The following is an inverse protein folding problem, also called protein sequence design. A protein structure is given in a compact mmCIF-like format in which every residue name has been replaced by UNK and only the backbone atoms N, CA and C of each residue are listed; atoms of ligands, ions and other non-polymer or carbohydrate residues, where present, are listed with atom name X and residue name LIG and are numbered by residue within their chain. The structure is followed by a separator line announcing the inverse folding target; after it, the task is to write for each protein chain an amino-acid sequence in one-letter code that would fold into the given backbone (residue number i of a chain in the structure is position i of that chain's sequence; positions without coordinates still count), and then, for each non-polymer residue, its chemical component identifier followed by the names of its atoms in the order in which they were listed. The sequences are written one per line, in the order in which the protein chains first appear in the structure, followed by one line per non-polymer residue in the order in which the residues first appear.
data_IF_136170721448
#
_entry.id   IF_136170721448
#
_cell.length_a   1.000
_cell.length_b   1.000
_cell.length_c   1.000
_cell.angle_alpha   90.00
_cell.angle_beta   90.00
_cell.angle_gamma   90.00
#
_symmetry.space_group_name_H-M   'P 1'
#
loop_
_entity.id
_entity.type
_entity.pdbx_description
1 polymer ?
#
# COMPACT_ATOMS: atom_id res chain seq x y z
N UNK A 1 -10.84 3.13 -77.60
CA UNK A 1 -11.38 4.09 -77.82
C UNK A 1 -12.33 4.09 -76.67
N UNK A 2 -12.06 5.11 -75.78
CA UNK A 2 -12.86 4.85 -74.54
C UNK A 2 -14.40 6.23 -74.47
N UNK A 3 -15.18 5.55 -73.74
CA UNK A 3 -15.97 6.08 -73.76
C UNK A 3 -16.53 7.81 -72.57
N UNK A 4 -17.47 8.25 -73.43
CA UNK A 4 -17.49 9.83 -73.04
C UNK A 4 -18.06 9.90 -71.82
N UNK A 5 -17.77 11.17 -71.33
CA UNK A 5 -17.52 11.79 -69.77
C UNK A 5 -19.45 12.26 -69.40
N UNK A 6 -19.95 11.78 -68.54
CA UNK A 6 -21.28 12.35 -67.95
C UNK A 6 -20.86 14.31 -67.92
N UNK A 7 -22.01 14.68 -67.78
CA UNK A 7 -22.50 16.61 -67.32
C UNK A 7 -22.21 16.89 -65.85
N UNK A 8 -21.64 17.58 -65.37
CA UNK A 8 -21.13 18.17 -63.95
C UNK A 8 -22.56 18.98 -63.45
N UNK A 9 -22.33 18.26 -62.25
CA UNK A 9 -23.45 19.42 -60.74
C UNK A 9 -22.34 19.10 -59.41
N UNK A 10 -22.46 20.29 -58.76
CA UNK A 10 -21.46 20.86 -57.69
C UNK A 10 -21.12 20.23 -56.10
N UNK A 11 -20.11 20.10 -55.84
CA UNK A 11 -19.94 20.46 -54.19
C UNK A 11 -20.39 19.10 -53.09
N UNK A 12 -19.66 18.35 -52.62
CA UNK A 12 -18.79 18.40 -51.78
C UNK A 12 -19.42 17.75 -50.30
N UNK A 13 -18.89 17.41 -49.41
CA UNK A 13 -17.97 15.72 -49.26
C UNK A 13 -18.30 15.73 -48.05
N UNK A 14 -18.65 13.84 -48.06
CA UNK A 14 -18.43 12.63 -47.12
C UNK A 14 -17.80 13.32 -45.63
N UNK A 15 -19.16 13.03 -44.53
CA UNK A 15 -19.45 12.84 -43.60
C UNK A 15 -18.15 11.29 -43.20
N UNK A 16 -17.31 11.04 -42.30
CA UNK A 16 -17.06 10.24 -41.70
C UNK A 16 -17.58 9.51 -39.95
N UNK A 17 -18.07 9.16 -39.41
CA UNK A 17 -18.87 8.86 -38.39
C UNK A 17 -17.44 8.10 -37.33
N UNK A 18 -17.72 8.49 -36.77
CA UNK A 18 -17.92 7.88 -34.90
C UNK A 18 -17.47 8.00 -33.89
N UNK A 19 -18.28 8.37 -32.83
CA UNK A 19 -18.78 7.89 -31.59
C UNK A 19 -19.62 8.19 -30.78
N UNK A 20 -19.30 6.77 -29.99
CA UNK A 20 -20.41 6.44 -28.99
C UNK A 20 -21.18 7.47 -28.40
N UNK A 21 -22.49 7.50 -28.12
CA UNK A 21 -22.92 8.11 -27.26
C UNK A 21 -22.90 7.57 -25.63
N UNK A 22 -22.46 8.75 -25.43
CA UNK A 22 -22.30 8.72 -23.61
C UNK A 22 -23.25 10.17 -23.55
N UNK A 23 -23.82 10.10 -22.54
CA UNK A 23 -25.13 11.42 -22.42
C UNK A 23 -24.65 12.16 -22.08
N UNK A 24 -23.10 12.89 -22.15
CA UNK A 24 -22.56 13.91 -21.61
C UNK A 24 -22.15 14.82 -22.61
N UNK A 25 -22.90 15.69 -22.38
CA UNK A 25 -22.37 16.99 -23.68
C UNK A 25 -21.42 18.11 -22.67
N UNK A 26 -19.95 17.72 -23.25
CA UNK A 26 -19.18 18.15 -22.83
C UNK A 26 -18.98 19.67 -22.89
N UNK A 27 -19.15 20.72 -22.53
CA UNK A 27 -19.31 21.97 -22.22
C UNK A 27 -17.92 22.19 -23.35
N UNK A 28 -18.46 22.82 -24.67
CA UNK A 28 -17.40 23.46 -25.51
C UNK A 28 -16.79 24.40 -25.27
N UNK A 29 -16.60 25.22 -24.29
CA UNK A 29 -15.99 26.03 -23.54
C UNK A 29 -14.52 25.39 -22.79
N UNK A 30 -15.19 24.07 -22.13
CA UNK A 30 -14.09 23.54 -20.96
C UNK A 30 -13.21 22.60 -22.21
N UNK A 31 -14.16 22.03 -23.08
CA UNK A 31 -13.49 21.18 -24.30
C UNK A 31 -12.74 22.44 -24.71
N UNK A 32 -12.19 23.32 -25.41
CA UNK A 32 -11.29 24.18 -26.02
C UNK A 32 -10.54 24.86 -24.86
N UNK A 33 -10.50 24.99 -23.59
CA UNK A 33 -9.75 25.58 -23.00
C UNK A 33 -8.78 24.47 -22.30
N UNK A 34 -9.83 23.00 -22.53
CA UNK A 34 -8.64 21.97 -22.17
C UNK A 34 -7.27 21.62 -22.96
N UNK A 35 -8.08 21.64 -24.46
CA UNK A 35 -7.35 21.46 -25.75
C UNK A 35 -6.37 22.66 -25.92
N UNK A 36 -6.73 23.34 -25.40
CA UNK A 36 -5.37 25.04 -25.26
C UNK A 36 -4.71 24.31 -24.27
N UNK A 37 -4.69 24.23 -23.28
CA UNK A 37 -3.70 23.51 -22.20
C UNK A 37 -2.78 22.36 -22.43
N UNK A 38 -3.36 21.40 -22.84
CA UNK A 38 -2.84 20.51 -23.31
C UNK A 38 -1.68 20.78 -24.82
N UNK A 39 -1.97 22.02 -25.99
CA UNK A 39 -1.70 22.09 -27.04
C UNK A 39 -0.25 23.25 -26.68
N UNK A 40 -0.54 24.06 -25.37
CA UNK A 40 0.37 24.53 -24.82
C UNK A 40 1.91 23.79 -24.22
N UNK A 41 1.39 22.62 -23.27
CA UNK A 41 1.77 21.59 -22.27
C UNK A 41 2.92 20.60 -23.37
N UNK A 42 2.38 20.41 -24.58
CA UNK A 42 2.91 19.36 -25.57
C UNK A 42 4.17 19.97 -26.48
N UNK A 43 4.09 21.21 -26.30
CA UNK A 43 5.29 21.77 -27.24
C UNK A 43 5.54 21.46 -28.56
N UNK A 44 4.28 20.67 -29.19
CA UNK A 44 4.29 20.46 -30.56
C UNK A 44 3.76 21.07 -31.64
N UNK A 45 3.50 22.86 -31.88
CA UNK A 45 2.79 23.09 -32.60
C UNK A 45 3.26 24.73 -33.53
N UNK A 46 4.07 23.91 -34.51
CA UNK A 46 4.54 25.21 -35.26
C UNK A 46 3.79 26.60 -35.64
N UNK A 47 4.31 27.12 -36.31
CA UNK A 47 4.40 28.68 -37.08
C UNK A 47 2.98 28.39 -38.19
N UNK A 48 1.97 29.36 -37.92
CA UNK A 48 1.57 30.16 -39.19
C UNK A 48 0.18 29.51 -38.78
N UNK A 49 -0.14 31.19 -39.01
CA UNK A 49 -1.23 32.03 -39.95
C UNK A 49 -2.15 32.82 -39.35
N UNK A 50 -2.20 34.19 -39.34
CA UNK A 50 -3.11 34.69 -39.32
C UNK A 50 -3.46 36.04 -38.20
N UNK A 51 -2.95 37.33 -38.64
CA UNK A 51 -3.22 38.43 -37.71
C UNK A 51 -4.19 38.56 -36.36
N UNK A 52 -3.56 38.99 -35.30
CA UNK A 52 -3.45 40.00 -34.82
C UNK A 52 -2.66 40.10 -33.58
N UNK A 53 -0.94 40.48 -34.20
CA UNK A 53 0.21 41.23 -33.46
C UNK A 53 -0.44 42.68 -33.47
N UNK A 54 -1.28 42.61 -32.32
CA UNK A 54 -0.88 44.26 -31.20
C UNK A 54 -1.14 43.86 -30.17
N UNK A 55 -0.74 43.75 -28.71
CA UNK A 55 -1.60 44.08 -27.67
C UNK A 55 -0.74 42.23 -26.75
N UNK A 56 0.16 41.46 -26.88
CA UNK A 56 0.10 40.13 -26.03
C UNK A 56 1.86 40.46 -25.93
N UNK A 57 2.80 41.63 -26.39
CA UNK A 57 3.94 40.98 -26.67
C UNK A 57 4.81 41.51 -24.53
N UNK A 58 4.54 40.38 -23.85
CA UNK A 58 4.81 40.18 -22.66
C UNK A 58 3.97 38.91 -22.32
N UNK A 59 4.24 37.61 -22.32
CA UNK A 59 5.30 37.15 -21.90
C UNK A 59 5.71 35.84 -23.00
N UNK A 60 6.35 35.87 -23.87
CA UNK A 60 6.47 34.84 -24.30
C UNK A 60 8.41 34.17 -23.58
N UNK A 61 8.27 33.53 -22.98
CA UNK A 61 9.52 32.27 -22.83
C UNK A 61 9.14 31.52 -22.10
N UNK A 62 8.98 30.35 -22.87
CA UNK A 62 8.87 28.85 -22.33
C UNK A 62 9.45 28.39 -20.97
N UNK A 63 10.70 29.04 -20.70
CA UNK A 63 11.43 28.83 -19.15
C UNK A 63 11.06 29.40 -18.35
N UNK A 64 9.89 31.11 -18.59
CA UNK A 64 9.76 31.81 -17.94
C UNK A 64 8.56 31.67 -16.36
N UNK A 65 7.56 30.90 -17.47
CA UNK A 65 6.41 30.16 -16.81
C UNK A 65 6.27 29.58 -15.56
N UNK A 66 7.34 28.27 -15.92
CA UNK A 66 8.07 27.33 -15.31
C UNK A 66 8.54 27.68 -14.16
N UNK A 67 9.44 28.91 -13.84
CA UNK A 67 9.53 29.51 -12.68
C UNK A 67 8.46 30.52 -11.97
N UNK A 68 7.92 31.63 -12.64
CA UNK A 68 6.58 31.83 -12.35
C UNK A 68 5.57 31.07 -11.43
N UNK A 69 5.35 30.07 -12.58
CA UNK A 69 4.38 29.06 -11.85
C UNK A 69 5.01 27.85 -10.49
N UNK A 70 6.37 27.83 -10.68
CA UNK A 70 7.28 27.11 -9.19
C UNK A 70 6.97 28.53 -7.66
N UNK A 71 7.11 29.56 -8.80
CA UNK A 71 7.30 31.18 -7.33
C UNK A 71 5.80 30.56 -7.23
N UNK A 72 4.94 30.94 -7.68
CA UNK A 72 3.27 30.87 -7.49
C UNK A 72 2.83 29.69 -6.06
N UNK A 73 3.53 28.71 -7.24
CA UNK A 73 2.86 27.36 -6.21
C UNK A 73 3.72 27.29 -4.78
N UNK A 74 5.06 27.35 -4.73
CA UNK A 74 5.80 27.84 -3.45
C UNK A 74 5.36 28.94 -2.45
N UNK A 75 4.88 29.76 -3.07
CA UNK A 75 4.10 31.04 -2.26
C UNK A 75 2.80 30.34 -1.80
N UNK A 76 1.57 29.54 -2.75
CA UNK A 76 0.48 28.83 -2.15
C UNK A 76 0.83 27.89 -1.35
N UNK A 77 1.85 26.62 -1.33
CA UNK A 77 2.27 26.33 -0.51
C UNK A 77 2.90 26.86 1.16
N UNK A 78 3.03 28.00 0.73
CA UNK A 78 4.13 28.82 1.61
C UNK A 78 3.09 29.32 2.47
N UNK A 79 2.07 29.19 2.23
CA UNK A 79 0.64 30.35 2.65
C UNK A 79 -0.54 29.51 3.05
N UNK A 80 0.04 27.92 3.19
CA UNK A 80 -1.36 26.79 2.89
C UNK A 80 -1.20 26.98 4.77
N UNK A 81 -2.55 27.40 5.01
CA UNK A 81 -2.90 26.82 6.66
C UNK A 81 -2.32 25.56 7.14
N UNK A 82 -2.26 24.59 6.44
CA UNK A 82 -1.82 22.98 6.74
C UNK A 82 0.01 23.20 6.83
N UNK A 83 0.60 23.98 5.69
CA UNK A 83 2.32 23.98 6.09
C UNK A 83 2.54 24.80 6.97
N UNK A 84 1.84 26.17 7.81
CA UNK A 84 1.83 27.16 8.68
C UNK A 84 1.21 25.85 9.85
N UNK A 85 0.32 25.52 10.47
CA UNK A 85 0.02 24.39 11.30
C UNK A 85 1.57 23.60 11.47
N UNK A 86 1.86 22.98 10.35
CA UNK A 86 3.34 22.26 10.65
C UNK A 86 4.33 23.11 11.32
N UNK A 87 4.62 23.86 10.15
CA UNK A 87 5.73 24.76 10.90
C UNK A 87 5.69 25.11 12.20
N UNK A 88 4.07 25.64 12.96
CA UNK A 88 4.06 25.45 14.49
C UNK A 88 3.94 24.48 15.04
N UNK A 89 3.43 23.39 14.69
CA UNK A 89 3.68 22.34 15.74
C UNK A 89 5.55 21.78 16.03
N UNK A 90 5.91 21.80 14.69
CA UNK A 90 7.50 21.65 14.44
C UNK A 90 8.07 23.02 15.79
N UNK A 91 8.00 24.21 15.77
CA UNK A 91 8.39 24.80 16.67
C UNK A 91 7.94 24.93 17.90
N UNK A 92 6.69 24.39 18.32
CA UNK A 92 6.22 24.01 19.81
C UNK A 92 6.18 23.06 20.32
N UNK A 93 6.67 21.77 19.29
CA UNK A 93 7.20 20.21 20.06
C UNK A 93 8.52 20.06 19.37
N UNK A 94 9.13 20.89 18.56
CA UNK A 94 10.72 20.01 18.58
C UNK A 94 11.83 20.23 20.01
N UNK A 95 10.96 20.18 20.87
CA UNK A 95 11.48 19.63 22.40
C UNK A 95 11.04 18.35 22.76
N UNK A 96 9.70 18.39 22.75
CA UNK A 96 8.84 16.63 22.63
C UNK A 96 9.88 15.91 21.98
N UNK A 97 9.73 15.89 20.28
CA UNK A 97 10.52 14.77 19.64
C UNK A 97 11.99 14.95 19.48
N UNK A 98 12.34 15.73 20.03
CA UNK A 98 13.93 15.51 20.72
C UNK A 98 14.20 14.68 21.93
N UNK A 99 13.53 15.10 23.07
CA UNK A 99 13.12 14.19 23.68
C UNK A 99 13.01 12.09 23.33
N UNK A 100 12.17 12.19 22.58
CA UNK A 100 11.74 10.97 22.24
C UNK A 100 12.69 10.38 21.49
N UNK A 101 13.05 11.46 20.18
CA UNK A 101 14.08 10.91 19.53
C UNK A 101 15.79 10.77 20.56
N UNK A 102 15.97 11.32 21.09
CA UNK A 102 16.89 10.29 22.61
C UNK A 102 16.58 9.65 22.76
N UNK A 103 15.62 9.33 23.22
CA UNK A 103 15.13 7.69 23.82
C UNK A 103 14.85 6.43 23.05
N UNK A 104 14.67 6.88 21.87
CA UNK A 104 14.76 6.08 20.77
C UNK A 104 16.28 5.43 20.14
N UNK A 105 17.30 6.77 20.52
CA UNK A 105 18.65 6.28 19.80
C UNK A 105 19.06 5.94 20.89
N UNK A 106 18.93 6.00 22.34
CA UNK A 106 19.37 5.11 23.56
C UNK A 106 19.02 3.86 23.78
N UNK A 107 17.73 3.42 22.97
CA UNK A 107 16.59 2.59 23.79
C UNK A 107 17.66 0.98 23.42
N UNK A 108 17.81 0.45 24.74
CA UNK A 108 18.17 -1.41 24.43
C UNK A 108 17.42 -2.46 24.95
N UNK A 109 16.94 -3.43 24.13
CA UNK A 109 15.58 -4.21 24.71
C UNK A 109 16.36 -5.74 24.87
N UNK A 110 15.88 -6.09 25.95
CA UNK A 110 16.55 -7.42 26.45
C UNK A 110 15.02 -8.75 25.48
N UNK A 111 13.71 -7.91 25.39
CA UNK A 111 12.97 -8.87 25.08
C UNK A 111 12.06 -7.99 23.88
N UNK A 112 11.59 -8.75 23.11
CA UNK A 112 10.75 -8.19 21.68
C UNK A 112 9.95 -8.08 22.22
N UNK A 113 9.07 -8.37 23.53
CA UNK A 113 7.85 -7.78 24.18
C UNK A 113 8.44 -6.29 24.33
N UNK A 114 9.15 -6.00 25.10
CA UNK A 114 9.83 -4.46 25.09
C UNK A 114 9.72 -3.88 24.13
N UNK A 115 10.28 -4.19 22.60
CA UNK A 115 10.15 -3.65 21.70
C UNK A 115 8.44 -3.36 20.88
N UNK A 116 7.63 -4.63 21.34
CA UNK A 116 6.10 -4.06 20.75
C UNK A 116 5.66 -2.69 21.78
N UNK A 117 5.98 -2.82 22.99
CA UNK A 117 5.79 -2.05 24.01
C UNK A 117 6.03 -0.36 23.88
N UNK A 118 7.31 -0.17 23.82
CA UNK A 118 8.15 0.66 23.24
C UNK A 118 7.77 1.19 21.71
N UNK A 119 7.61 0.39 20.83
CA UNK A 119 6.88 1.04 19.44
C UNK A 119 5.68 1.63 19.72
N UNK A 120 4.82 0.64 20.33
CA UNK A 120 3.02 1.36 20.93
C UNK A 120 3.07 2.60 21.58
N UNK A 121 4.34 3.04 22.73
CA UNK A 121 4.20 3.81 23.29
C UNK A 121 4.64 5.29 22.44
N UNK A 122 6.26 4.57 21.28
CA UNK A 122 6.30 5.77 20.13
C UNK A 122 5.63 6.27 19.60
N UNK A 123 4.85 5.66 19.01
CA UNK A 123 3.72 5.51 18.06
C UNK A 123 2.31 6.67 18.63
N UNK A 124 2.09 6.31 20.02
CA UNK A 124 1.10 6.89 20.89
C UNK A 124 1.63 8.35 21.02
N UNK A 125 2.89 8.69 21.65
CA UNK A 125 3.11 9.91 21.82
C UNK A 125 3.37 10.97 20.30
N UNK A 126 3.96 10.53 19.20
CA UNK A 126 4.17 10.55 17.68
C UNK A 126 2.24 11.11 17.48
N UNK A 127 1.57 10.58 17.50
CA UNK A 127 -0.22 10.46 17.38
C UNK A 127 -0.19 11.72 17.98
N UNK A 128 0.32 12.54 18.54
CA UNK A 128 0.21 14.17 19.50
C UNK A 128 0.64 15.11 18.00
N UNK A 129 1.25 14.88 17.25
CA UNK A 129 1.76 15.71 16.12
C UNK A 129 0.13 15.76 15.32
N UNK A 130 0.04 16.52 14.57
CA UNK A 130 -0.72 17.19 12.95
C UNK A 130 -0.46 16.24 12.37
N UNK A 131 1.10 16.25 11.84
CA UNK A 131 1.46 15.29 10.87
C UNK A 131 3.06 14.71 11.21
N UNK A 132 2.40 13.86 11.56
CA UNK A 132 4.21 13.19 12.28
C UNK A 132 4.75 13.02 10.95
N UNK A 133 4.94 12.87 9.78
CA UNK A 133 5.64 12.39 8.78
C UNK A 133 6.38 13.90 8.15
N UNK A 134 5.81 15.07 8.42
CA UNK A 134 5.99 16.30 7.70
C UNK A 134 7.18 16.59 9.12
N UNK A 135 6.29 16.85 10.35
CA UNK A 135 7.54 17.67 11.41
C UNK A 135 8.51 16.57 11.43
N UNK A 136 8.50 15.04 11.62
CA UNK A 136 9.95 14.26 11.78
C UNK A 136 10.82 14.92 10.86
N UNK A 137 10.21 14.64 9.65
CA UNK A 137 11.12 15.05 8.22
C UNK A 137 11.61 16.73 8.59
N UNK A 138 11.62 17.53 9.37
CA UNK A 138 11.70 18.62 9.48
C UNK A 138 12.95 18.80 10.87
N UNK A 139 12.88 17.32 11.58
CA UNK A 139 13.76 16.89 13.03
C UNK A 139 15.32 16.67 12.46
N UNK A 140 16.16 17.13 12.38
CA UNK A 140 17.33 16.58 12.08
C UNK A 140 17.96 15.59 13.06
N UNK A 141 17.41 15.97 13.97
CA UNK A 141 17.52 14.13 15.28
C UNK A 141 16.87 13.35 15.38
N UNK A 142 15.73 13.04 14.45
CA UNK A 142 14.74 12.02 14.31
C UNK A 142 15.68 10.83 13.88
N UNK A 143 16.04 9.53 14.34
CA UNK A 143 16.89 8.69 14.41
C UNK A 143 15.85 7.61 13.43
N UNK A 144 15.25 8.00 12.47
CA UNK A 144 14.53 7.42 11.18
C UNK A 144 14.68 6.06 10.99
N UNK A 145 16.03 5.65 10.70
CA UNK A 145 16.28 4.65 10.39
C UNK A 145 16.11 2.87 12.04
N UNK A 146 16.56 3.99 12.76
CA UNK A 146 16.53 2.73 14.15
C UNK A 146 14.76 2.86 14.46
N UNK A 147 13.58 3.91 14.48
CA UNK A 147 12.43 3.86 14.19
C UNK A 147 11.62 2.97 13.70
N UNK A 148 12.41 2.70 12.30
CA UNK A 148 11.47 2.34 11.25
C UNK A 148 12.23 0.73 11.44
N UNK A 149 13.12 0.21 12.10
CA UNK A 149 13.46 -0.53 12.18
C UNK A 149 13.11 -2.04 13.35
N UNK A 150 12.95 -0.69 14.10
CA UNK A 150 12.01 -1.23 15.51
C UNK A 150 10.24 -1.24 15.01
N UNK A 151 9.80 -0.63 14.32
CA UNK A 151 8.08 -0.69 14.32
C UNK A 151 8.51 -2.08 13.09
N UNK A 152 9.50 -2.12 12.32
CA UNK A 152 9.26 -3.25 11.62
C UNK A 152 9.68 -4.78 12.20
N UNK A 153 10.08 -4.59 13.09
CA UNK A 153 10.87 -5.82 14.12
C UNK A 153 9.47 -6.33 14.72
N UNK A 154 8.57 -5.07 15.21
CA UNK A 154 7.36 -5.40 16.33
C UNK A 154 6.85 -5.54 15.52
N UNK A 155 5.91 -5.10 14.32
CA UNK A 155 5.40 -6.07 13.34
C UNK A 155 5.38 -7.25 12.96
N UNK A 156 6.68 -7.67 12.67
CA UNK A 156 7.17 -9.06 12.15
C UNK A 156 7.03 -10.12 13.55
N UNK A 157 7.26 -9.69 14.69
CA UNK A 157 7.06 -10.21 15.72
C UNK A 157 5.74 -10.84 15.91
N UNK A 158 4.85 -9.48 16.48
CA UNK A 158 3.63 -9.41 16.57
C UNK A 158 2.79 -10.46 14.96
N UNK A 159 3.05 -10.51 14.45
CA UNK A 159 2.74 -11.16 13.32
C UNK A 159 2.90 -12.75 13.24
N UNK A 160 3.99 -12.70 13.49
CA UNK A 160 4.75 -14.50 14.10
C UNK A 160 3.86 -14.80 15.39
N UNK A 161 3.70 -14.05 16.82
CA UNK A 161 2.75 -14.87 17.62
C UNK A 161 1.34 -15.20 17.16
N UNK A 162 1.10 -14.54 16.28
CA UNK A 162 -0.38 -14.17 16.17
C UNK A 162 -0.50 -15.85 14.97
N UNK A 163 0.56 -15.89 14.29
CA UNK A 163 0.76 -17.37 13.15
C UNK A 163 1.15 -18.19 14.22
N UNK A 164 1.58 -18.47 15.31
CA UNK A 164 2.00 -19.63 16.17
C UNK A 164 0.41 -19.74 16.87
N UNK A 165 0.13 -18.48 17.71
CA UNK A 165 -1.83 -18.94 17.98
C UNK A 165 -2.16 -19.22 17.46
N UNK A 166 -2.63 -18.84 15.90
CA UNK A 166 -3.52 -19.77 14.98
C UNK A 166 -3.42 -21.10 14.89
N UNK A 167 -1.70 -21.69 14.92
CA UNK A 167 -1.08 -23.00 14.69
C UNK A 167 -1.46 -23.81 15.63
N UNK A 168 -1.69 -22.93 16.36
CA UNK A 168 -2.18 -23.55 18.11
C UNK A 168 -3.93 -24.10 17.87
N UNK A 169 -4.14 -22.49 17.88
CA UNK A 169 -6.16 -23.02 17.05
C UNK A 169 -6.37 -24.24 16.55
N UNK A 170 -5.35 -24.20 15.08
CA UNK A 170 -5.74 -25.15 14.25
C UNK A 170 -5.54 -26.70 14.59
N UNK A 171 -4.15 -27.09 15.65
CA UNK A 171 -3.48 -27.98 15.81
C UNK A 171 -4.84 -28.45 16.90
N UNK A 172 -5.36 -27.79 17.80
CA UNK A 172 -6.54 -28.13 18.56
C UNK A 172 -7.65 -28.47 17.57
N UNK A 173 -8.44 -27.54 17.03
CA UNK A 173 -9.33 -28.29 15.95
C UNK A 173 -9.31 -29.14 15.10
N UNK A 174 -7.84 -29.65 14.80
CA UNK A 174 -7.69 -31.16 14.06
C UNK A 174 -7.61 -32.12 15.19
N UNK A 175 -6.93 -31.80 16.62
CA UNK A 175 -7.24 -32.83 17.13
C UNK A 175 -9.01 -33.17 17.48
N UNK A 176 -9.55 -32.46 17.80
CA UNK A 176 -11.44 -32.49 18.26
C UNK A 176 -11.82 -33.22 16.61
N UNK A 177 -10.98 -32.87 15.57
CA UNK A 177 -12.19 -33.73 14.29
C UNK A 177 -11.31 -35.38 14.20
N UNK A 178 -10.30 -35.51 14.63
CA UNK A 178 -9.44 -36.25 14.55
C UNK A 178 -10.40 -37.43 15.95
N UNK A 179 -11.03 -36.55 16.73
CA UNK A 179 -11.48 -37.21 18.03
C UNK A 179 -12.56 -38.05 17.39
N UNK A 180 -13.46 -37.11 16.86
CA UNK A 180 -14.74 -37.43 16.19
C UNK A 180 -14.61 -38.55 15.08
N UNK A 181 -13.89 -38.39 14.19
CA UNK A 181 -13.55 -39.51 13.42
C UNK A 181 -13.24 -40.65 14.01
N UNK A 182 -12.45 -40.94 15.08
CA UNK A 182 -12.29 -42.22 15.61
C UNK A 182 -13.47 -42.67 16.52
N UNK A 183 -14.13 -42.00 16.70
CA UNK A 183 -15.42 -42.29 17.40
C UNK A 183 -16.58 -42.69 16.74
N UNK A 184 -16.27 -42.57 15.32
CA UNK A 184 -17.97 -42.85 14.02
C UNK A 184 -17.24 -43.88 13.71
N UNK A 185 -15.65 -44.27 13.84
CA UNK A 185 -14.89 -45.51 13.34
C UNK A 185 -15.16 -46.31 14.43
N UNK A 186 -15.07 -46.67 16.01
CA UNK A 186 -15.37 -47.20 17.06
C UNK A 186 -16.62 -47.34 17.21
N UNK A 187 -17.64 -46.71 16.57
CA UNK A 187 -19.26 -47.01 16.61
C UNK A 187 -19.86 -47.75 15.40
N UNK A 188 -19.14 -48.59 15.10
CA UNK A 188 -19.01 -49.37 13.85
C UNK A 188 -20.19 -49.10 12.78
N UNK A 189 -20.61 -48.16 12.54
CA UNK A 189 -21.29 -47.78 11.44
C UNK A 189 -20.43 -47.72 9.95
N UNK A 190 -19.60 -48.86 9.99
CA UNK A 190 -19.23 -48.67 8.73
C UNK A 190 -20.02 -49.83 7.27
N UNK A 191 -20.88 -50.47 7.89
CA UNK A 191 -21.54 -51.53 6.83
C UNK A 191 -22.86 -50.87 6.33
N UNK A 192 -23.13 -50.68 4.85
CA UNK A 192 -24.14 -50.52 4.44
C UNK A 192 -24.68 -51.57 4.24
N UNK A 193 -25.96 -51.97 4.20
CA UNK A 193 -27.04 -53.25 4.53
C UNK A 193 -26.52 -54.26 3.24
N UNK A 194 -25.73 -53.67 2.37
CA UNK A 194 -25.23 -54.65 1.39
C UNK A 194 -23.44 -55.38 1.49
N UNK A 195 -22.85 -54.67 2.98
CA UNK A 195 -21.91 -55.14 3.20
C UNK A 195 -20.84 -54.41 2.79
N UNK A 196 -21.14 -53.15 2.12
CA UNK A 196 -20.10 -52.29 1.52
C UNK A 196 -19.82 -50.95 2.99
N UNK A 197 -18.12 -50.50 2.88
CA UNK A 197 -18.32 -49.58 3.28
C UNK A 197 -19.15 -47.87 3.00
N UNK A 198 -19.63 -48.04 4.16
CA UNK A 198 -20.82 -46.49 4.36
C UNK A 198 -20.24 -45.43 3.70
N UNK A 199 -20.67 -44.73 2.19
CA UNK A 199 -20.47 -43.58 1.56
C UNK A 199 -20.21 -42.43 2.63
N UNK A 200 -21.41 -42.13 3.71
CA UNK A 200 -21.42 -41.43 4.05
C UNK A 200 -20.66 -41.07 5.32
N UNK A 201 -19.87 -41.97 5.35
CA UNK A 201 -18.70 -42.59 6.51
C UNK A 201 -17.47 -42.09 6.00
N UNK A 202 -17.69 -42.69 4.88
CA UNK A 202 -16.44 -42.19 4.02
C UNK A 202 -16.30 -40.81 4.19
N UNK A 203 -16.98 -39.90 3.41
CA UNK A 203 -17.54 -38.41 3.24
C UNK A 203 -16.99 -37.55 4.15
N UNK A 204 -17.47 -37.69 5.44
CA UNK A 204 -16.97 -37.21 7.18
C UNK A 204 -15.67 -37.80 7.00
N UNK A 205 -15.07 -38.97 6.74
CA UNK A 205 -13.64 -39.09 6.90
C UNK A 205 -12.84 -38.07 6.35
N UNK A 206 -13.10 -38.20 4.42
CA UNK A 206 -12.06 -37.56 4.02
C UNK A 206 -12.61 -36.15 3.83
N UNK A 207 -14.03 -35.40 4.12
CA UNK A 207 -14.06 -33.85 4.81
C UNK A 207 -13.27 -33.56 5.64
N UNK A 208 -13.53 -34.46 7.15
CA UNK A 208 -12.43 -34.23 7.99
C UNK A 208 -11.09 -34.01 7.69
N UNK A 209 -10.31 -35.28 7.40
CA UNK A 209 -9.07 -34.62 6.63
C UNK A 209 -8.24 -33.53 5.86
N UNK A 210 -9.68 -33.39 4.86
CA UNK A 210 -9.53 -32.69 4.21
C UNK A 210 -9.73 -30.89 4.86
N UNK A 211 -10.35 -30.71 6.02
CA UNK A 211 -10.51 -29.56 6.68
C UNK A 211 -9.10 -29.33 7.24
N UNK A 212 -8.67 -30.43 7.82
CA UNK A 212 -7.02 -30.51 8.86
C UNK A 212 -5.66 -30.11 7.83
N UNK A 213 -5.94 -30.36 6.59
CA UNK A 213 -4.60 -29.97 5.72
C UNK A 213 -4.86 -28.61 5.46
N UNK A 214 -5.62 -27.86 4.84
CA UNK A 214 -5.83 -26.89 4.84
C UNK A 214 -4.98 -25.41 5.45
N UNK A 215 -5.44 -25.77 6.80
CA UNK A 215 -5.36 -24.77 8.09
C UNK A 215 -3.96 -24.93 8.46
N UNK A 216 -3.50 -26.10 8.34
CA UNK A 216 -2.04 -26.49 8.79
C UNK A 216 -1.21 -26.39 7.61
N UNK A 217 -1.05 -26.06 6.37
CA UNK A 217 -0.59 -25.89 5.80
C UNK A 217 -0.26 -24.51 5.13
N UNK A 218 -1.77 -23.51 5.41
CA UNK A 218 -1.49 -22.10 5.57
C UNK A 218 -0.70 -22.01 6.47
N UNK A 219 -0.61 -22.43 7.52
CA UNK A 219 0.18 -21.96 9.23
C UNK A 219 1.46 -22.59 8.58
N UNK A 220 2.40 -22.89 8.07
CA UNK A 220 3.62 -23.82 7.74
C UNK A 220 4.18 -22.71 6.68
N UNK A 221 3.36 -22.55 5.55
CA UNK A 221 3.37 -21.48 4.88
C UNK A 221 3.75 -20.07 5.45
N UNK A 222 3.10 -19.74 6.38
CA UNK A 222 3.59 -18.40 7.01
C UNK A 222 4.45 -17.90 7.48
N UNK A 223 4.47 -19.37 8.57
CA UNK A 223 5.64 -18.86 9.67
C UNK A 223 7.08 -19.29 8.72
N UNK A 224 6.85 -20.10 8.07
CA UNK A 224 8.47 -20.17 6.72
C UNK A 224 8.86 -18.83 6.16
N UNK A 225 7.27 -17.95 6.02
CA UNK A 225 7.52 -17.05 5.48
C UNK A 225 8.60 -15.63 6.38
N UNK A 226 8.01 -15.74 7.52
CA UNK A 226 8.43 -14.91 8.53
C UNK A 226 9.82 -14.96 8.67
N UNK A 227 10.14 -16.67 8.94
CA UNK A 227 11.24 -16.86 8.97
C UNK A 227 12.17 -16.44 8.19
N UNK A 228 11.91 -16.38 6.54
CA UNK A 228 12.70 -16.05 5.63
C UNK A 228 12.98 -14.52 5.84
N UNK A 229 12.19 -13.61 6.31
CA UNK A 229 11.84 -12.35 6.38
C UNK A 229 12.95 -11.72 7.27
N UNK A 230 13.30 -12.38 8.16
CA UNK A 230 13.42 -12.36 9.67
C UNK A 230 15.76 -12.76 9.38
N UNK A 231 15.24 -13.71 8.55
CA UNK A 231 16.49 -14.08 8.42
C UNK A 231 17.44 -13.17 7.07
N UNK A 232 16.53 -12.70 6.28
CA UNK A 232 17.23 -11.46 5.78
C UNK A 232 17.40 -10.02 6.06
N UNK A 233 16.60 -9.95 7.15
CA UNK A 233 16.54 -8.77 8.29
C UNK A 233 17.19 -8.44 9.43
N UNK A 234 17.80 -10.08 9.34
CA UNK A 234 18.63 -10.37 10.88
C UNK A 234 19.95 -9.18 11.65
N UNK A 235 20.91 -8.87 10.24
CA UNK A 235 21.87 -7.88 10.31
C UNK A 235 21.67 -6.87 10.38
N UNK A 236 20.77 -6.18 10.33
CA UNK A 236 20.13 -4.90 10.36
C UNK A 236 19.23 -4.91 11.52
N UNK A 237 18.52 -5.77 12.01
CA UNK A 237 17.50 -5.49 12.70
C UNK A 237 18.88 -5.94 14.37
N UNK A 238 20.09 -6.64 14.20
CA UNK A 238 20.84 -6.85 15.22
C UNK A 238 21.81 -5.40 15.27
N UNK A 239 22.19 -4.80 14.17
CA UNK A 239 22.86 -3.62 14.11
C UNK A 239 22.19 -2.69 15.06
N UNK A 240 20.74 -2.69 14.70
CA UNK A 240 19.53 -1.10 15.75
C UNK A 240 19.52 -1.53 16.99
N UNK A 241 20.02 -2.92 17.68
CA UNK A 241 19.57 -3.17 18.82
C UNK A 241 18.49 -3.71 19.22
N UNK A 242 18.14 -4.91 18.46
CA UNK A 242 16.35 -5.43 18.38
C UNK A 242 16.87 -6.80 18.63
N UNK A 243 16.30 -7.37 19.34
CA UNK A 243 16.64 -8.75 20.00
C UNK A 243 16.21 -9.85 19.17
N UNK A 244 17.57 -10.27 18.65
CA UNK A 244 16.93 -11.31 17.41
C UNK A 244 16.79 -12.95 17.88
N UNK A 245 16.70 -13.23 19.77
CA UNK A 245 16.92 -14.55 20.31
C UNK A 245 15.63 -14.99 20.02
N UNK A 246 14.38 -14.31 20.06
CA UNK A 246 13.26 -15.23 20.67
C UNK A 246 12.30 -15.88 19.51
N UNK A 247 13.60 -16.30 18.51
CA UNK A 247 12.82 -17.36 17.20
C UNK A 247 13.93 -18.64 17.56
N UNK A 248 14.84 -18.42 18.29
CA UNK A 248 15.90 -19.74 18.37
C UNK A 248 15.53 -20.42 19.20
N UNK A 249 14.55 -21.77 19.04
CA UNK A 249 14.07 -22.38 19.55
C UNK A 249 13.22 -22.46 20.39
N UNK A 250 12.17 -22.64 21.33
CA UNK A 250 11.79 -23.57 22.15
C UNK A 250 12.76 -24.67 22.45
N UNK A 251 13.77 -24.92 22.48
CA UNK A 251 14.96 -26.08 23.11
C UNK A 251 13.37 -27.23 23.34
N UNK A 252 13.91 -28.41 23.33
CA UNK A 252 13.31 -29.37 23.16
C UNK A 252 13.46 -29.66 24.83
#
# INVERSE_FOLDING_TARGET
PPPPPPPGGKLATRQVVSHVQTGVVRNPALVRMYQDIIRRESGLGGRGMGSAAKLAASTSSPSGDNAARGMLLSELTSKSAYKQAIDADVKNQSTFVAAIASEVSGATFDSMEDVVDFTCWMDTELSLLLDETAVLKQCESWPAAKADTLRDAAAAYTSFKRAVDSAEEAAEDAELARTEALEVLASGHFEAADGGLDPAAFELLTSTLRSMESPAQAAHTRLWDLTKTRESKMEQWSAMGVPTGWLARAGP
#
